data_IF_998391253873
#
_entry.id   IF_998391253873
#
_cell.length_a   1.000
_cell.length_b   1.000
_cell.length_c   1.000
_cell.angle_alpha   90.00
_cell.angle_beta   90.00
_cell.angle_gamma   90.00
#
_symmetry.space_group_name_H-M   'P 1'
#
loop_
_entity.id
_entity.type
_entity.pdbx_description
1 polymer ?
#
# COMPACT_ATOMS: atom_id res chain seq x y z
N UNK A 1 -1.92 17.42 49.05
CA UNK A 1 -1.26 17.06 49.96
C UNK A 1 0.18 17.40 49.29
N UNK A 2 1.24 18.21 50.27
CA UNK A 2 2.72 18.92 49.62
C UNK A 2 3.54 17.85 49.79
N UNK A 3 4.21 17.03 49.27
CA UNK A 3 5.46 16.22 49.04
C UNK A 3 6.23 17.09 48.91
N UNK A 4 7.17 16.97 50.16
CA UNK A 4 8.12 18.04 50.55
C UNK A 4 9.37 17.24 49.59
N UNK A 5 10.05 18.06 48.51
CA UNK A 5 11.38 18.02 47.09
C UNK A 5 12.13 16.92 48.28
N UNK A 6 12.42 15.67 48.17
CA UNK A 6 13.70 14.84 48.34
C UNK A 6 13.54 13.60 49.27
N UNK A 7 12.49 13.47 49.80
CA UNK A 7 11.95 12.43 50.63
C UNK A 7 11.35 11.77 49.74
N UNK A 8 12.15 10.22 50.20
CA UNK A 8 11.24 8.87 49.03
C UNK A 8 10.23 8.30 50.52
N UNK A 9 9.27 8.40 50.17
CA UNK A 9 8.20 7.65 50.95
C UNK A 9 8.44 5.92 51.00
N UNK A 10 8.07 5.64 52.37
CA UNK A 10 8.50 4.89 53.39
C UNK A 10 8.11 3.12 52.19
N UNK A 11 8.81 2.73 51.33
CA UNK A 11 8.25 1.57 50.95
C UNK A 11 8.82 1.76 49.16
N UNK A 12 9.32 2.80 48.65
CA UNK A 12 9.23 3.51 47.30
C UNK A 12 11.29 2.49 46.82
N UNK A 13 10.90 2.00 46.03
CA UNK A 13 12.35 1.64 45.71
C UNK A 13 12.48 3.01 44.74
N UNK A 14 13.69 3.46 44.72
CA UNK A 14 14.59 4.41 43.42
C UNK A 14 15.25 3.86 42.51
N UNK A 15 14.79 4.25 41.43
CA UNK A 15 15.37 4.04 39.91
C UNK A 15 16.80 3.73 40.03
N UNK A 16 17.34 2.95 39.90
CA UNK A 16 18.81 2.71 39.55
C UNK A 16 19.08 4.03 38.42
N UNK A 17 20.40 4.62 38.75
CA UNK A 17 20.41 5.70 37.66
C UNK A 17 21.45 4.91 36.65
N UNK A 18 20.70 5.25 35.85
CA UNK A 18 20.90 4.24 34.03
C UNK A 18 19.92 2.85 33.68
N UNK A 19 18.88 3.01 34.22
CA UNK A 19 17.86 2.16 34.54
C UNK A 19 16.31 2.54 33.97
N UNK A 20 15.92 2.31 32.96
CA UNK A 20 14.82 2.79 32.43
C UNK A 20 13.54 2.24 33.37
N UNK A 21 13.39 3.13 34.10
CA UNK A 21 11.76 2.92 35.15
C UNK A 21 10.27 2.11 34.03
N UNK A 22 10.79 2.11 33.07
CA UNK A 22 9.87 1.45 32.08
C UNK A 22 11.03 0.66 31.15
N UNK A 23 11.93 -0.37 31.56
CA UNK A 23 12.74 -1.25 30.22
C UNK A 23 12.25 -1.86 29.23
N UNK A 24 10.91 -2.08 29.25
CA UNK A 24 9.88 -2.77 28.05
C UNK A 24 9.46 -1.41 27.02
N UNK A 25 9.49 0.17 26.86
CA UNK A 25 9.23 1.07 27.18
C UNK A 25 7.27 0.74 26.92
N UNK A 26 6.84 1.87 26.04
CA UNK A 26 5.40 2.05 25.80
C UNK A 26 5.42 1.17 24.77
N UNK A 27 3.88 0.12 25.65
CA UNK A 27 3.73 -0.97 23.88
C UNK A 27 3.46 -0.05 22.99
N UNK A 28 4.06 -1.08 21.39
CA UNK A 28 3.80 -0.43 20.33
C UNK A 28 2.37 -0.22 19.90
N UNK A 29 1.70 1.07 19.02
CA UNK A 29 0.46 1.64 19.43
C UNK A 29 -0.08 0.25 18.30
N UNK A 30 -1.46 -0.38 18.54
CA UNK A 30 -2.19 -1.23 17.77
C UNK A 30 -2.25 -0.99 16.49
N UNK A 31 -2.40 0.26 15.90
CA UNK A 31 -2.53 0.63 14.23
C UNK A 31 -0.56 0.26 13.81
N UNK A 32 0.74 0.27 14.42
CA UNK A 32 2.02 0.33 14.13
C UNK A 32 1.83 -1.40 14.26
N UNK A 33 1.31 -2.46 14.68
CA UNK A 33 1.63 -3.74 14.64
C UNK A 33 1.09 -4.22 13.67
N UNK A 34 -0.02 -3.71 12.74
CA UNK A 34 -0.73 -4.00 12.26
C UNK A 34 -0.28 -3.65 10.78
N UNK A 35 0.57 -2.76 11.13
CA UNK A 35 1.22 -2.21 9.63
C UNK A 35 2.47 -3.46 9.35
N UNK A 36 3.30 -4.25 9.99
CA UNK A 36 4.20 -4.81 10.35
C UNK A 36 3.27 -5.98 9.69
N UNK A 37 1.92 -6.56 9.84
CA UNK A 37 1.08 -7.31 9.39
C UNK A 37 0.36 -7.52 7.48
N UNK A 38 0.61 -5.89 6.98
CA UNK A 38 0.25 -5.60 6.01
C UNK A 38 0.93 -6.33 4.91
N UNK A 39 -0.17 -6.54 3.95
CA UNK A 39 0.42 -7.23 2.60
C UNK A 39 1.59 -5.70 1.85
N UNK A 40 2.62 -6.48 1.71
CA UNK A 40 3.83 -5.59 0.59
C UNK A 40 2.71 -5.13 -0.73
N UNK A 41 2.85 -5.02 -1.63
CA UNK A 41 2.60 -3.89 -2.59
C UNK A 41 2.53 -5.54 -3.86
N UNK A 42 3.70 -6.02 -4.02
CA UNK A 42 3.67 -7.23 -4.66
C UNK A 42 3.12 -8.39 -4.36
N UNK A 43 2.75 -8.82 -3.01
CA UNK A 43 2.02 -10.03 -2.53
C UNK A 43 0.45 -9.60 -2.45
N UNK A 44 -0.10 -8.14 -2.73
CA UNK A 44 -1.54 -7.80 -3.09
C UNK A 44 -1.62 -8.17 -4.65
N UNK A 45 -0.51 -8.07 -5.36
CA UNK A 45 -0.63 -8.38 -6.66
C UNK A 45 -0.85 -9.99 -7.23
N UNK A 46 -0.20 -10.67 -6.38
CA UNK A 46 0.10 -11.76 -6.78
C UNK A 46 -1.20 -12.99 -5.85
N UNK A 47 -1.90 -11.99 -4.90
CA UNK A 47 -3.32 -12.04 -4.41
C UNK A 47 -4.32 -11.95 -5.21
N UNK A 48 -4.69 -10.85 -5.57
CA UNK A 48 -5.22 -10.80 -7.29
C UNK A 48 -5.32 -11.89 -8.11
N UNK A 49 -4.05 -11.75 -8.83
CA UNK A 49 -3.83 -12.64 -9.26
C UNK A 49 -4.45 -13.97 -9.44
N UNK A 50 -4.33 -14.36 -8.35
CA UNK A 50 -4.42 -15.70 -7.32
C UNK A 50 -5.74 -15.89 -7.64
N UNK A 51 -6.28 -14.75 -7.00
CA UNK A 51 -8.53 -14.69 -7.50
C UNK A 51 -9.11 -14.89 -8.26
N UNK A 52 -8.43 -14.64 -9.77
CA UNK A 52 -8.46 -14.29 -11.03
C UNK A 52 -8.46 -15.38 -11.50
N UNK A 53 -7.52 -16.54 -11.05
CA UNK A 53 -7.41 -17.90 -11.60
C UNK A 53 -8.66 -18.97 -11.07
N UNK A 54 -9.41 -18.25 -10.18
CA UNK A 54 -10.16 -19.16 -9.10
C UNK A 54 -11.52 -19.49 -10.17
N UNK A 55 -12.01 -20.41 -9.91
CA UNK A 55 -13.50 -20.55 -10.14
C UNK A 55 -14.59 -19.98 -9.27
N UNK A 56 -16.07 -19.94 -9.67
CA UNK A 56 -17.07 -18.96 -8.85
C UNK A 56 -17.22 -20.02 -7.47
N UNK A 57 -16.95 -21.34 -7.51
CA UNK A 57 -17.25 -21.23 -6.09
C UNK A 57 -15.87 -21.50 -5.26
N UNK A 58 -14.73 -21.20 -5.30
CA UNK A 58 -13.51 -20.96 -5.00
C UNK A 58 -13.75 -19.84 -4.54
N UNK A 59 -14.29 -19.18 -5.16
CA UNK A 59 -14.15 -17.11 -5.27
C UNK A 59 -15.36 -17.06 -3.88
N UNK A 60 -16.61 -17.69 -3.86
CA UNK A 60 -17.51 -17.73 -2.76
C UNK A 60 -16.85 -18.32 -1.19
N UNK A 61 -16.37 -19.26 -1.81
CA UNK A 61 -15.60 -19.87 -0.18
C UNK A 61 -14.86 -19.17 0.10
N UNK A 62 -14.06 -18.16 -0.54
CA UNK A 62 -13.14 -17.01 0.10
C UNK A 62 -14.15 -15.93 0.70
N UNK A 63 -15.15 -15.43 0.15
CA UNK A 63 -16.14 -14.67 0.37
C UNK A 63 -16.98 -14.42 1.87
N UNK A 64 -16.79 -16.31 1.88
CA UNK A 64 -17.79 -16.66 3.42
C UNK A 64 -16.69 -17.10 4.53
N UNK A 65 -15.58 -17.54 3.99
CA UNK A 65 -14.72 -17.73 4.87
C UNK A 65 -14.02 -16.79 6.42
N UNK A 66 -14.72 -16.70 7.20
CA UNK A 66 -14.56 -15.72 8.39
C UNK A 66 -13.11 -15.92 9.15
N UNK A 67 -12.14 -16.26 8.77
CA UNK A 67 -11.33 -16.20 8.65
C UNK A 67 -9.95 -15.21 7.63
N UNK A 68 -10.78 -15.15 6.50
CA UNK A 68 -10.33 -14.38 5.07
C UNK A 68 -9.96 -13.14 5.64
N UNK A 69 -9.22 -12.30 5.03
CA UNK A 69 -9.14 -10.80 5.07
C UNK A 69 -9.83 -9.89 4.48
N UNK A 70 -10.17 -8.50 5.34
CA UNK A 70 -10.83 -7.57 4.57
C UNK A 70 -10.63 -7.66 3.14
N UNK A 71 -9.32 -7.79 2.53
CA UNK A 71 -8.69 -7.20 0.88
C UNK A 71 -9.33 -8.44 0.37
N UNK A 72 -9.21 -9.52 0.82
CA UNK A 72 -9.37 -11.06 0.46
C UNK A 72 -10.85 -10.72 -0.18
N UNK A 73 -11.93 -10.72 1.01
CA UNK A 73 -13.30 -10.62 0.70
C UNK A 73 -13.66 -9.43 -0.03
N UNK A 74 -13.37 -8.06 -0.11
CA UNK A 74 -13.64 -6.97 -0.88
C UNK A 74 -13.27 -7.33 -2.52
N UNK A 75 -12.38 -7.99 -2.34
CA UNK A 75 -11.84 -8.63 -4.16
C UNK A 75 -12.74 -9.54 -4.39
N UNK A 76 -13.16 -10.28 -3.82
CA UNK A 76 -14.00 -11.40 -3.80
C UNK A 76 -15.25 -10.94 -4.06
N UNK A 77 -16.07 -10.20 -3.31
CA UNK A 77 -17.85 -9.78 -3.34
C UNK A 77 -17.31 -8.84 -4.90
N UNK A 78 -16.47 -8.34 -5.39
CA UNK A 78 -16.29 -7.28 -6.48
C UNK A 78 -16.48 -7.83 -7.30
N UNK A 79 -15.24 -9.19 -7.20
CA UNK A 79 -15.27 -9.91 -8.69
C UNK A 79 -16.83 -10.77 -8.77
N UNK A 80 -17.31 -11.35 -7.49
CA UNK A 80 -18.80 -11.97 -8.10
C UNK A 80 -19.79 -10.31 -8.80
N UNK A 81 -19.79 -9.44 -8.45
CA UNK A 81 -20.29 -8.49 -8.55
C UNK A 81 -20.07 -7.86 -10.28
N UNK A 82 -19.03 -7.76 -10.64
CA UNK A 82 -18.76 -7.82 -11.76
C UNK A 82 -19.00 -8.90 -12.30
N UNK A 83 -19.01 -9.76 -12.24
CA UNK A 83 -19.85 -10.83 -12.93
C UNK A 83 -21.21 -11.07 -13.42
N UNK A 84 -22.06 -10.63 -12.58
CA UNK A 84 -23.16 -10.28 -12.14
C UNK A 84 -23.70 -9.57 -12.97
N UNK A 85 -22.88 -8.65 -13.57
CA UNK A 85 -23.34 -7.57 -13.79
C UNK A 85 -22.61 -6.99 -15.42
N UNK A 86 -21.72 -8.04 -15.92
CA UNK A 86 -20.81 -8.31 -17.13
C UNK A 86 -19.90 -7.17 -17.10
N UNK A 87 -19.55 -6.46 -15.88
CA UNK A 87 -19.09 -5.12 -16.24
C UNK A 87 -17.42 -5.28 -16.64
N UNK A 88 -17.15 -5.30 -17.61
CA UNK A 88 -15.59 -5.55 -18.33
C UNK A 88 -14.25 -4.26 -17.60
N UNK A 89 -15.40 -3.26 -17.18
CA UNK A 89 -14.45 -2.23 -16.65
C UNK A 89 -13.64 -2.24 -15.22
N UNK A 90 -14.98 -3.32 -14.76
CA UNK A 90 -14.09 -3.91 -13.06
C UNK A 90 -12.88 -4.83 -13.43
N UNK A 91 -13.27 -5.73 -14.78
CA UNK A 91 -11.94 -6.43 -14.89
C UNK A 91 -10.21 -5.60 -15.12
N UNK A 92 -11.03 -4.35 -16.16
CA UNK A 92 -9.87 -3.73 -16.75
C UNK A 92 -9.02 -2.96 -15.92
N UNK A 93 -9.91 -2.25 -14.76
CA UNK A 93 -9.31 -1.69 -13.55
C UNK A 93 -8.15 -2.89 -12.94
N UNK A 94 -8.87 -3.93 -12.59
CA UNK A 94 -7.75 -4.91 -11.59
C UNK A 94 -6.67 -5.55 -12.85
N UNK A 95 -6.85 -5.80 -13.95
CA UNK A 95 -5.90 -6.14 -14.92
C UNK A 95 -4.80 -5.11 -14.91
N UNK A 96 -4.89 -3.79 -15.41
CA UNK A 96 -4.27 -2.43 -15.14
C UNK A 96 -3.56 -2.43 -13.84
N UNK A 97 -4.04 -2.93 -12.77
CA UNK A 97 -3.02 -3.15 -11.45
C UNK A 97 -2.17 -3.87 -11.28
N UNK A 98 -2.70 -4.94 -11.68
CA UNK A 98 -1.81 -5.96 -11.22
C UNK A 98 -0.44 -5.79 -12.60
N UNK A 99 -0.78 -5.77 -14.13
CA UNK A 99 0.11 -5.72 -15.22
C UNK A 99 0.66 -4.43 -15.94
N UNK A 100 0.23 -4.00 -14.98
CA UNK A 100 0.38 -2.46 -15.61
C UNK A 100 -0.45 -1.93 -16.72
N UNK A 101 -0.45 -0.57 -16.84
CA UNK A 101 -0.74 -0.11 -18.14
C UNK A 101 0.00 -0.98 -19.33
N UNK A 102 -0.46 -1.21 -20.58
CA UNK A 102 0.31 -1.41 -21.94
C UNK A 102 0.63 -0.48 -22.31
N UNK A 103 2.53 -0.58 -22.19
CA UNK A 103 3.43 0.58 -23.24
C UNK A 103 2.54 1.15 -24.02
N UNK A 104 2.40 2.32 -23.68
CA UNK A 104 1.93 3.55 -24.73
C UNK A 104 3.09 3.65 -25.38
N UNK A 105 3.54 3.41 -26.76
CA UNK A 105 4.63 3.95 -27.55
C UNK A 105 3.83 5.40 -27.73
N UNK A 106 4.49 6.50 -27.36
CA UNK A 106 4.11 7.42 -27.95
C UNK A 106 4.94 8.00 -29.19
N UNK A 107 4.58 7.87 -30.44
CA UNK A 107 5.55 8.34 -31.66
C UNK A 107 5.78 9.62 -31.19
N UNK A 108 6.65 9.72 -30.79
CA UNK A 108 7.15 11.49 -30.84
C UNK A 108 8.01 11.68 -31.81
N UNK A 109 7.02 12.38 -32.92
CA UNK A 109 7.83 13.00 -33.84
C UNK A 109 7.94 14.14 -33.63
N UNK A 110 9.30 14.44 -32.68
CA UNK A 110 9.56 15.83 -33.16
C UNK A 110 10.19 16.42 -34.32
N UNK A 111 9.13 17.08 -35.29
CA UNK A 111 8.98 17.77 -36.77
C UNK A 111 10.50 18.98 -35.77
N UNK A 112 11.72 19.29 -35.37
CA UNK A 112 12.05 19.89 -35.58
C UNK A 112 12.73 20.93 -36.70
N UNK A 113 12.27 21.70 -37.09
CA UNK A 113 11.81 22.97 -37.82
C UNK A 113 13.15 23.78 -37.13
N UNK A 114 14.07 23.71 -38.13
CA UNK A 114 15.28 24.18 -37.74
C UNK A 114 15.20 25.59 -38.30
N UNK A 115 14.79 26.66 -38.14
CA UNK A 115 14.72 27.87 -38.39
C UNK A 115 16.35 28.47 -38.60
N UNK A 116 16.81 28.42 -39.81
CA UNK A 116 18.46 29.23 -39.80
C UNK A 116 17.86 30.93 -40.08
N UNK A 117 18.14 31.30 -39.52
CA UNK A 117 18.06 32.87 -39.50
C UNK A 117 20.10 33.23 -40.13
N UNK A 118 20.02 33.90 -41.50
CA UNK A 118 21.37 34.31 -41.56
C UNK A 118 21.04 36.01 -41.26
N UNK A 119 21.97 36.40 -40.49
CA UNK A 119 22.74 37.52 -40.38
C UNK A 119 23.98 37.48 -40.59
N UNK A 120 23.71 38.29 -41.80
CA UNK A 120 25.10 38.88 -42.23
C UNK A 120 26.52 38.96 -41.66
N UNK A 121 27.46 37.99 -41.69
CA UNK A 121 28.72 38.16 -41.19
C UNK A 121 28.66 37.17 -40.01
N UNK A 122 27.97 36.45 -39.36
CA UNK A 122 28.13 35.73 -38.21
C UNK A 122 27.08 34.47 -38.68
N UNK A 123 27.39 33.23 -38.50
CA UNK A 123 26.64 31.96 -38.65
C UNK A 123 26.76 31.19 -37.32
N UNK A 124 25.47 31.30 -36.35
CA UNK A 124 25.23 31.03 -34.86
C UNK A 124 24.88 29.71 -35.34
N UNK A 125 24.79 28.32 -34.95
CA UNK A 125 24.03 26.90 -34.47
C UNK A 125 23.18 27.13 -33.60
#
# INVERSE_FOLDING_TARGET
MPFEKGITPKGAKPFEAGESGNPSGRPRKYVSLLKDQGYKLSEINDTIQVMMSMDIEELNAVYVNPKATIMEKTIANAMNKSLQKGSLYSLDTLLTRVYGKPKEQYDIQQDTKIEVVFVEGKTIL
#
